data_IF_221107564341
#
_entry.id   IF_221107564341
#
_cell.length_a   1.000
_cell.length_b   1.000
_cell.length_c   1.000
_cell.angle_alpha   90.00
_cell.angle_beta   90.00
_cell.angle_gamma   90.00
#
_symmetry.space_group_name_H-M   'P 1'
#
loop_
_entity.id
_entity.type
_entity.pdbx_description
1 polymer ?
#
# COMPACT_ATOMS: atom_id res chain seq x y z
N UNK A 1 1.69 -20.16 15.75
CA UNK A 1 2.43 -18.68 16.22
C UNK A 1 2.18 -18.01 14.53
N UNK A 2 0.88 -17.28 14.29
CA UNK A 2 0.51 -16.78 13.35
C UNK A 2 1.45 -15.31 13.10
N UNK A 3 2.52 -15.09 12.46
CA UNK A 3 3.54 -14.07 12.46
C UNK A 3 2.06 -12.67 11.82
N UNK A 4 1.87 -11.66 12.74
CA UNK A 4 1.53 -10.52 12.65
C UNK A 4 1.70 -9.92 11.09
N UNK A 5 0.18 -10.37 10.41
CA UNK A 5 0.39 -10.26 9.18
C UNK A 5 0.61 -8.36 8.73
N UNK A 6 2.11 -8.05 8.14
CA UNK A 6 2.81 -7.23 7.65
C UNK A 6 1.18 -6.05 7.13
N UNK A 7 1.24 -5.03 7.42
CA UNK A 7 0.24 -4.47 6.48
C UNK A 7 0.30 -3.94 5.09
N UNK A 8 2.05 -3.71 4.70
CA UNK A 8 2.42 -3.83 3.53
C UNK A 8 2.25 -5.16 2.66
N UNK A 9 2.19 -6.20 3.23
CA UNK A 9 1.94 -7.50 2.64
C UNK A 9 0.89 -7.85 2.44
N UNK A 10 0.16 -7.28 3.01
CA UNK A 10 -1.67 -6.85 2.80
C UNK A 10 -1.84 -6.07 1.60
N UNK A 11 -1.19 -4.81 1.66
CA UNK A 11 -1.65 -3.87 0.94
C UNK A 11 -1.01 -4.44 -0.50
N UNK A 12 -0.04 -5.44 -0.67
CA UNK A 12 0.44 -5.93 -2.01
C UNK A 12 -0.28 -7.39 -2.67
N UNK A 13 -1.20 -7.70 -1.53
CA UNK A 13 -1.74 -8.91 -1.77
C UNK A 13 -3.02 -8.51 -2.18
N UNK A 14 -3.43 -6.96 -2.10
CA UNK A 14 -4.99 -6.84 -2.43
C UNK A 14 -4.67 -6.23 -3.60
N UNK A 15 -3.35 -5.27 -4.00
CA UNK A 15 -3.20 -4.93 -5.37
C UNK A 15 -3.36 -6.24 -6.62
N UNK A 16 -2.42 -6.78 -6.32
CA UNK A 16 -2.28 -8.53 -7.17
C UNK A 16 -3.68 -8.86 -7.22
N UNK A 17 -4.57 -8.84 -5.86
CA UNK A 17 -6.00 -9.52 -6.21
C UNK A 17 -6.58 -8.37 -6.98
N UNK A 18 -7.09 -7.24 -7.32
CA UNK A 18 -7.18 -6.44 -7.68
C UNK A 18 -6.63 -5.97 -9.38
N UNK A 19 -5.75 -6.26 -9.96
CA UNK A 19 -5.06 -6.97 -10.98
C UNK A 19 -5.80 -7.82 -11.84
N UNK A 20 -5.59 -9.20 -11.09
CA UNK A 20 -6.70 -10.70 -11.29
C UNK A 20 -8.31 -10.23 -11.78
N UNK A 21 -8.55 -9.13 -10.67
CA UNK A 21 -10.02 -9.34 -11.08
C UNK A 21 -10.09 -8.18 -11.76
N UNK A 22 -9.84 -6.89 -12.45
CA UNK A 22 -10.51 -5.38 -13.29
C UNK A 22 -9.26 -5.65 -13.97
N UNK A 23 -8.27 -6.66 -14.18
CA UNK A 23 -7.11 -6.34 -15.01
C UNK A 23 -6.88 -5.27 -15.24
N UNK A 24 -6.79 -4.13 -16.53
CA UNK A 24 -6.01 -2.92 -16.31
C UNK A 24 -6.68 -1.57 -16.40
N UNK A 25 -7.53 -2.07 -15.40
CA UNK A 25 -8.36 -0.40 -14.95
C UNK A 25 -8.24 -0.18 -13.95
N UNK A 26 -7.55 1.08 -13.62
CA UNK A 26 -6.28 1.48 -12.28
C UNK A 26 -8.03 1.93 -11.71
N UNK A 27 -8.64 2.45 -12.23
CA UNK A 27 -9.60 3.25 -11.04
C UNK A 27 -10.16 2.25 -10.66
N UNK A 28 -11.04 1.19 -11.03
CA UNK A 28 -11.48 -0.29 -10.21
C UNK A 28 -10.69 -0.75 -9.23
N UNK A 29 -9.12 -1.02 -9.69
CA UNK A 29 -7.93 -1.88 -8.80
C UNK A 29 -7.89 -0.43 -7.32
N UNK A 30 -7.97 0.39 -7.97
CA UNK A 30 -7.72 1.37 -6.69
C UNK A 30 -9.24 1.75 -5.56
N UNK A 31 -10.07 1.59 -6.40
CA UNK A 31 -11.49 1.52 -5.26
C UNK A 31 -11.68 0.44 -4.42
N UNK A 32 -11.30 -0.59 -5.49
CA UNK A 32 -11.08 -1.89 -4.29
C UNK A 32 -10.22 -1.84 -3.38
N UNK A 33 -9.10 -1.47 -3.69
CA UNK A 33 -7.68 -1.61 -2.65
C UNK A 33 -8.31 -0.63 -1.48
N UNK A 34 -8.55 0.60 -1.68
CA UNK A 34 -9.31 1.60 -0.85
C UNK A 34 -10.52 0.71 0.02
N UNK A 35 -11.12 0.48 -0.74
CA UNK A 35 -12.37 0.07 0.06
C UNK A 35 -11.95 -0.92 1.27
N UNK A 36 -10.40 -2.12 0.64
CA UNK A 36 -10.61 -3.06 1.83
C UNK A 36 -9.67 -2.33 2.90
N UNK A 37 -8.79 -1.44 2.80
CA UNK A 37 -7.90 -0.94 3.64
C UNK A 37 -9.08 -0.01 4.43
N UNK A 38 -9.94 0.85 4.51
CA UNK A 38 -10.94 1.40 5.30
C UNK A 38 -11.46 0.23 6.35
N UNK A 39 -11.32 -1.08 5.73
CA UNK A 39 -11.94 -2.28 6.88
C UNK A 39 -10.56 -2.44 8.05
N UNK A 40 -9.29 -2.00 7.83
CA UNK A 40 -8.30 -2.41 8.53
C UNK A 40 -8.10 -1.52 9.37
N UNK A 41 -8.10 -1.93 10.59
CA UNK A 41 -8.04 -1.28 12.04
C UNK A 41 -7.52 -0.10 12.18
N UNK A 42 -7.26 1.07 12.85
CA UNK A 42 -6.38 2.36 12.96
C UNK A 42 -5.17 2.25 13.30
N UNK A 43 -4.92 0.89 13.92
CA UNK A 43 -3.33 0.82 14.28
C UNK A 43 -2.82 0.29 12.79
N UNK A 44 -3.25 -0.87 11.86
CA UNK A 44 -2.87 -1.51 10.72
C UNK A 44 -2.94 0.00 9.83
N UNK A 45 -3.77 0.88 9.50
CA UNK A 45 -3.83 2.31 8.90
C UNK A 45 -2.74 2.43 9.20
N UNK A 46 -2.32 2.97 10.07
CA UNK A 46 -0.98 4.21 10.29
C UNK A 46 0.13 3.16 10.27
N UNK A 47 -0.02 2.53 10.30
CA UNK A 47 1.65 1.46 10.05
C UNK A 47 1.82 1.49 8.16
N UNK A 48 0.32 1.37 7.95
CA UNK A 48 0.58 1.40 6.50
C UNK A 48 0.77 2.37 5.64
N UNK A 49 0.70 3.65 6.17
CA UNK A 49 0.60 4.88 6.03
C UNK A 49 2.17 5.15 6.15
N UNK A 50 2.72 4.88 7.53
CA UNK A 50 4.07 5.31 7.54
C UNK A 50 4.95 4.58 6.49
N UNK A 51 4.72 3.41 6.26
CA UNK A 51 5.68 2.07 5.94
C UNK A 51 5.29 2.90 3.66
N UNK A 52 4.30 3.33 3.43
CA UNK A 52 3.73 3.60 2.49
C UNK A 52 5.03 5.10 2.23
N UNK A 53 4.40 6.14 3.33
CA UNK A 53 5.62 7.95 3.24
C UNK A 53 6.90 7.77 3.38
N UNK A 54 7.40 6.42 3.75
CA UNK A 54 9.17 5.94 4.07
C UNK A 54 9.48 5.51 2.14
N UNK A 55 8.67 5.02 1.37
CA UNK A 55 8.89 4.69 0.17
C UNK A 55 8.71 5.91 -0.54
N UNK A 56 7.80 6.91 -0.26
CA UNK A 56 8.14 8.38 -0.80
C UNK A 56 9.43 9.33 -0.65
N UNK A 57 9.84 9.01 0.21
CA UNK A 57 10.80 10.35 0.57
C UNK A 57 12.41 9.92 -0.01
N UNK A 58 12.45 8.49 0.02
CA UNK A 58 13.79 7.94 -0.54
C UNK A 58 13.60 8.39 -2.39
N UNK A 59 12.91 9.28 -2.81
CA UNK A 59 12.52 9.45 -4.55
C UNK A 59 13.27 11.07 -4.64
N UNK A 60 13.87 11.66 -3.90
CA UNK A 60 13.58 13.27 -4.09
C UNK A 60 15.02 14.43 -3.49
N UNK A 61 16.21 14.11 -3.19
CA UNK A 61 17.08 14.77 -2.99
C UNK A 61 18.59 13.92 -3.05
N UNK A 62 18.79 14.12 -4.01
CA UNK A 62 20.10 14.29 -5.07
C UNK A 62 20.41 15.46 -5.60
N UNK A 63 20.50 16.62 -4.75
CA UNK A 63 20.85 17.89 -5.42
C UNK A 63 22.50 17.44 -5.39
N UNK A 64 23.36 17.00 -6.55
CA UNK A 64 24.72 17.02 -6.57
C UNK A 64 25.25 18.47 -5.81
N UNK A 65 25.72 18.60 -5.00
CA UNK A 65 26.81 19.24 -4.09
C UNK A 65 28.26 19.22 -5.07
N UNK A 66 28.52 19.93 -6.23
CA UNK A 66 30.06 20.45 -6.43
C UNK A 66 29.61 20.53 -7.65
#
# INVERSE_FOLDING_TARGET
>A
MTDPVDPMTTFVALCAEGARRFGDDPRAIANFVENEIARLSQTERRQLKEQLTLLTDGGGSQKPTM
#
